data_IF_990904406972
#
_entry.id   IF_990904406972
#
_cell.length_a   1.000
_cell.length_b   1.000
_cell.length_c   1.000
_cell.angle_alpha   90.00
_cell.angle_beta   90.00
_cell.angle_gamma   90.00
#
_symmetry.space_group_name_H-M   'P 1'
#
loop_
_entity.id
_entity.type
_entity.pdbx_description
1 polymer ?
#
# COMPACT_ATOMS: atom_id res chain seq x y z
N UNK A 1 9.95 2.89 13.73
CA UNK A 1 9.92 1.79 13.18
C UNK A 1 10.38 2.14 11.84
N UNK A 2 10.50 0.95 11.09
CA UNK A 2 11.46 0.86 9.24
C UNK A 2 10.36 2.29 8.36
N UNK A 3 8.97 2.07 8.92
CA UNK A 3 8.28 2.90 8.04
C UNK A 3 8.30 4.58 8.73
N UNK A 4 8.50 4.75 9.63
CA UNK A 4 8.44 6.23 10.18
C UNK A 4 10.00 6.68 9.32
N UNK A 5 10.98 5.81 9.34
CA UNK A 5 12.29 6.15 8.78
C UNK A 5 12.22 6.57 7.53
N UNK A 6 11.08 5.50 6.90
CA UNK A 6 11.02 5.48 5.10
C UNK A 6 10.17 6.63 4.94
N UNK A 7 9.46 7.42 5.88
CA UNK A 7 8.33 8.85 5.91
C UNK A 7 9.33 9.75 6.28
N UNK A 8 10.41 9.57 6.27
CA UNK A 8 11.77 10.49 6.98
C UNK A 8 12.41 10.47 5.97
N UNK A 9 13.20 9.51 4.95
CA UNK A 9 13.94 9.69 4.44
C UNK A 9 13.63 9.63 2.72
N UNK A 10 12.51 9.11 2.63
CA UNK A 10 12.35 8.95 1.39
C UNK A 10 10.59 8.63 1.34
N UNK A 11 9.89 10.25 1.74
CA UNK A 11 8.80 10.10 1.31
C UNK A 11 8.03 9.99 -0.42
N UNK A 12 8.82 9.76 -0.97
CA UNK A 12 8.16 9.90 -2.69
C UNK A 12 7.98 8.16 -2.89
N UNK A 13 8.26 7.24 -1.89
CA UNK A 13 7.82 6.02 -1.87
C UNK A 13 6.84 5.49 -1.63
N UNK A 14 6.27 6.58 -0.24
CA UNK A 14 4.96 6.70 0.34
C UNK A 14 4.11 7.30 -0.86
N UNK A 15 2.35 6.41 -1.39
CA UNK A 15 1.58 6.23 -1.75
C UNK A 15 0.47 7.23 -1.12
N UNK A 16 0.33 8.22 -1.79
CA UNK A 16 -0.95 9.29 -1.08
C UNK A 16 -2.08 9.24 -1.92
N UNK A 17 -3.11 8.91 -2.12
CA UNK A 17 -4.63 9.04 -2.87
C UNK A 17 -5.85 9.27 -1.72
N UNK A 18 -6.73 9.26 -2.50
CA UNK A 18 -8.16 9.36 -1.57
C UNK A 18 -8.71 7.97 -0.71
N UNK A 19 -8.27 6.95 -1.07
CA UNK A 19 -8.41 5.60 -1.02
C UNK A 19 -7.02 5.00 0.50
N UNK A 20 -6.10 5.79 0.54
CA UNK A 20 -5.08 5.84 0.95
C UNK A 20 -5.12 6.46 2.81
N UNK A 21 -4.77 5.68 3.64
CA UNK A 21 -4.79 6.40 5.15
C UNK A 21 -3.23 5.76 5.93
N UNK A 22 -2.59 7.12 5.99
CA UNK A 22 -1.20 6.67 7.03
C UNK A 22 -0.23 6.57 6.12
N UNK A 23 0.84 5.56 7.07
CA UNK A 23 2.36 5.24 5.83
C UNK A 23 1.74 3.91 4.87
N UNK A 24 1.58 4.45 3.72
CA UNK A 24 1.67 3.14 3.02
C UNK A 24 2.37 3.03 1.70
N UNK A 25 2.85 1.97 1.23
CA UNK A 25 3.79 1.95 0.22
C UNK A 25 3.39 1.30 -0.98
N UNK A 26 3.48 1.63 -1.74
CA UNK A 26 2.90 0.76 -3.02
C UNK A 26 3.80 0.54 -3.94
N UNK A 27 4.07 -0.75 -4.90
CA UNK A 27 4.93 -0.64 -5.88
C UNK A 27 4.21 -0.42 -6.73
N UNK A 28 4.81 0.63 -7.52
CA UNK A 28 4.41 0.76 -9.46
C UNK A 28 3.84 -0.40 -10.14
N UNK A 29 4.14 -1.97 -10.29
CA UNK A 29 3.37 -3.04 -11.07
C UNK A 29 2.38 -3.62 -9.96
N UNK A 30 2.06 -3.28 -9.27
CA UNK A 30 0.67 -3.38 -8.30
C UNK A 30 -0.62 -2.45 -8.60
N UNK A 31 -1.64 -3.56 -9.19
CA UNK A 31 -2.60 -3.35 -9.57
C UNK A 31 -3.63 -2.73 -8.17
N UNK A 32 -4.58 -2.23 -7.67
CA UNK A 32 -5.62 -1.47 -7.16
C UNK A 32 -6.95 -0.98 -7.75
N UNK A 33 -7.61 -1.77 -7.19
CA UNK A 33 -9.65 -1.42 -7.83
C UNK A 33 -9.87 -0.73 -6.68
N UNK A 34 -11.38 -0.33 -7.71
CA UNK A 34 -11.76 0.56 -7.51
C UNK A 34 -12.43 0.52 -5.94
N UNK A 35 -12.39 1.63 -5.36
CA UNK A 35 -13.22 1.97 -3.98
C UNK A 35 -12.48 1.03 -2.95
N UNK A 36 -11.04 0.56 -2.77
CA UNK A 36 -10.60 0.25 -1.99
C UNK A 36 -10.02 1.52 -0.89
N UNK A 37 -9.92 0.50 0.48
CA UNK A 37 -9.00 1.33 1.15
C UNK A 37 -7.68 0.60 2.18
N UNK A 38 -6.69 1.68 1.52
CA UNK A 38 -5.54 0.87 2.10
C UNK A 38 -5.03 1.81 3.54
N UNK A 39 -4.66 1.56 4.67
CA UNK A 39 -3.92 2.12 5.82
C UNK A 39 -4.92 1.79 7.09
N UNK A 40 -3.86 2.02 8.12
CA UNK A 40 -2.71 2.51 8.25
C UNK A 40 -1.35 1.44 8.35
N UNK A 41 -0.45 1.53 8.10
CA UNK A 41 0.97 1.24 8.09
C UNK A 41 0.93 -0.50 7.12
N UNK A 42 0.66 -0.05 5.83
CA UNK A 42 0.43 -0.97 4.62
C UNK A 42 1.75 -0.98 3.76
N UNK A 43 2.42 -2.21 3.15
CA UNK A 43 3.05 -2.79 2.49
C UNK A 43 2.98 -3.55 1.61
N UNK A 44 2.49 -2.99 -0.16
CA UNK A 44 2.50 -3.69 -1.11
C UNK A 44 3.66 -3.53 -2.18
N UNK A 45 3.60 -5.12 -2.41
CA UNK A 45 4.93 -5.52 -2.78
C UNK A 45 4.26 -5.53 -4.71
N UNK A 46 5.75 -5.90 -5.60
CA UNK A 46 5.38 -5.88 -6.92
C UNK A 46 4.31 -7.04 -7.40
N UNK A 47 3.63 -6.71 -8.44
CA UNK A 47 2.76 -7.60 -8.94
C UNK A 47 1.66 -8.25 -8.01
N UNK A 48 1.07 -7.20 -7.18
CA UNK A 48 0.31 -7.52 -6.47
C UNK A 48 -0.98 -7.38 -6.92
N UNK A 49 -2.10 -7.99 -6.53
CA UNK A 49 -3.26 -7.20 -7.84
C UNK A 49 -4.38 -7.33 -6.21
N UNK A 50 -5.06 -5.90 -6.25
CA UNK A 50 -6.06 -5.62 -4.79
C UNK A 50 -7.34 -5.47 -5.94
N UNK A 51 -8.35 -6.22 -5.43
CA UNK A 51 -9.43 -6.18 -6.01
C UNK A 51 -10.41 -4.89 -5.70
N UNK A 52 -10.93 -4.94 -6.33
CA UNK A 52 -12.82 -3.46 -6.02
C UNK A 52 -12.89 -3.89 -4.65
N UNK A 53 -13.17 -2.74 -3.78
CA UNK A 53 -13.95 -3.01 -2.42
C UNK A 53 -12.50 -3.34 -1.21
N UNK A 54 -11.67 -3.68 -1.68
CA UNK A 54 -10.75 -4.34 -0.27
C UNK A 54 -10.08 -3.51 0.19
N UNK A 55 -10.46 -3.71 1.93
CA UNK A 55 -9.74 -3.08 2.60
C UNK A 55 -8.58 -3.74 3.41
N UNK A 56 -7.64 -3.61 3.67
CA UNK A 56 -6.20 -3.55 4.07
C UNK A 56 -5.75 -2.28 5.17
N UNK A 57 -5.05 -2.99 6.24
CA UNK A 57 -4.75 -1.94 7.36
C UNK A 57 -3.58 -3.03 8.26
N UNK A 58 -2.59 -2.51 8.23
CA UNK A 58 -1.44 -2.89 9.72
C UNK A 58 -1.36 -4.34 8.96
N UNK A 59 -0.98 -4.80 7.33
CA UNK A 59 -0.58 -5.21 6.89
C UNK A 59 0.35 -5.58 5.29
N UNK A 60 1.52 -6.92 5.32
CA UNK A 60 1.98 -6.78 4.40
C UNK A 60 1.65 -7.35 3.41
N UNK A 61 1.68 -6.88 2.02
CA UNK A 61 1.22 -8.09 0.91
C UNK A 61 2.44 -8.31 0.05
N UNK A 62 2.47 -9.87 -0.21
CA UNK A 62 4.08 -10.21 -0.58
C UNK A 62 3.33 -10.25 -2.36
N UNK A 63 5.03 -9.74 -2.95
CA UNK A 63 5.11 -10.05 -4.60
C UNK A 63 4.17 -11.13 -5.08
N UNK A 64 3.29 -11.10 -6.20
CA UNK A 64 2.14 -11.70 -6.99
C UNK A 64 1.41 -12.40 -6.06
N UNK A 65 0.77 -11.36 -5.02
CA UNK A 65 -0.31 -11.88 -4.51
C UNK A 65 -1.69 -11.01 -4.99
N UNK A 66 -2.37 -11.81 -4.95
CA UNK A 66 -3.87 -11.11 -5.36
C UNK A 66 -5.11 -11.75 -4.24
N UNK A 67 -5.58 -10.29 -3.79
CA UNK A 67 -6.79 -10.24 -2.87
C UNK A 67 -7.73 -9.40 -3.70
#
# INVERSE_FOLDING_TARGET
>A
LYLDSLRRNLPKKLSFGAHIIGNVIVDETAQIGEGCLIGPDVAIGPGCVIEAGVRLSRCTVMRGVRI
#
